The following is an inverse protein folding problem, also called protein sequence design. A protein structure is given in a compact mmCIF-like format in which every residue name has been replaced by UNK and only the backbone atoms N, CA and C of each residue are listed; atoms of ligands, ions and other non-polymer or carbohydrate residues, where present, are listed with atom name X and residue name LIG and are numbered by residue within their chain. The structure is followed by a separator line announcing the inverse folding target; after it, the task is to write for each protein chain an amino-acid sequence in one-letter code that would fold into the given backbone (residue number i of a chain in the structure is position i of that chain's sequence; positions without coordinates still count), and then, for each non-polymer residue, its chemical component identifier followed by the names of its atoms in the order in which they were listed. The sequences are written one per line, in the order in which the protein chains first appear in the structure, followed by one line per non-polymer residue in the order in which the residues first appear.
data_IF_440882784743
#
_entry.id   IF_440882784743
#
_cell.length_a   1.000
_cell.length_b   1.000
_cell.length_c   1.000
_cell.angle_alpha   90.00
_cell.angle_beta   90.00
_cell.angle_gamma   90.00
#
_symmetry.space_group_name_H-M   'P 1'
#
loop_
_entity.id
_entity.type
_entity.pdbx_description
1 polymer ?
#
# COMPACT_ATOMS: atom_id res chain seq x y z
N UNK A 1 34.76 39.83 -15.15
CA UNK A 1 34.97 38.60 -16.17
C UNK A 1 34.87 37.69 -14.98
N UNK A 2 33.19 37.08 -14.28
CA UNK A 2 33.22 36.12 -13.62
C UNK A 2 32.64 35.10 -14.50
N UNK A 3 32.77 33.82 -14.52
CA UNK A 3 32.72 32.99 -15.77
C UNK A 3 31.34 32.23 -14.73
N UNK A 4 30.89 31.91 -15.95
CA UNK A 4 29.39 30.89 -15.53
C UNK A 4 29.81 29.32 -15.57
N UNK A 5 29.91 28.99 -14.02
CA UNK A 5 29.96 27.50 -14.22
C UNK A 5 28.77 27.13 -14.81
N UNK A 6 29.08 25.87 -16.25
CA UNK A 6 28.22 25.10 -16.24
C UNK A 6 28.42 23.44 -16.19
N UNK A 7 27.49 23.46 -14.87
CA UNK A 7 27.52 21.95 -14.50
C UNK A 7 27.70 20.55 -15.80
N UNK A 8 28.21 19.49 -15.02
CA UNK A 8 28.42 18.51 -16.15
C UNK A 8 27.26 17.84 -16.51
N UNK A 9 26.16 16.82 -17.12
CA UNK A 9 25.78 16.28 -16.99
C UNK A 9 26.21 15.21 -18.36
N UNK A 10 26.53 13.90 -17.36
CA UNK A 10 26.70 12.51 -18.24
C UNK A 10 26.24 11.42 -17.58
N UNK A 11 25.26 10.88 -18.23
CA UNK A 11 25.14 9.52 -19.26
C UNK A 11 25.12 8.22 -18.12
N UNK A 12 24.51 7.32 -18.57
CA UNK A 12 24.21 6.68 -19.88
C UNK A 12 22.78 5.53 -19.51
N UNK A 13 21.95 5.37 -20.67
CA UNK A 13 21.48 4.23 -20.97
C UNK A 13 20.78 4.31 -22.47
N UNK A 14 21.12 3.35 -23.35
CA UNK A 14 20.80 2.71 -24.15
C UNK A 14 19.48 2.20 -24.86
N UNK A 15 20.20 3.23 -26.60
CA UNK A 15 20.81 2.26 -27.29
C UNK A 15 19.16 0.79 -27.30
N UNK A 16 18.39 0.51 -28.55
CA UNK A 16 19.00 0.67 -29.99
C UNK A 16 17.46 0.36 -30.61
N UNK A 17 17.57 0.51 -32.15
CA UNK A 17 16.23 0.84 -33.47
C UNK A 17 16.33 -0.62 -33.69
N UNK A 18 15.00 -0.99 -34.59
CA UNK A 18 15.32 -0.81 -35.93
C UNK A 18 14.47 -0.17 -36.63
N UNK A 19 14.98 0.50 -37.43
CA UNK A 19 15.43 0.79 -39.17
C UNK A 19 13.84 -0.12 -40.07
N UNK A 20 13.55 0.42 -40.76
CA UNK A 20 13.01 0.82 -42.55
C UNK A 20 11.58 -0.37 -42.86
N UNK A 21 10.33 0.09 -42.95
CA UNK A 21 10.22 0.00 -44.35
C UNK A 21 9.10 0.61 -44.71
N UNK A 22 8.58 1.35 -46.15
CA UNK A 22 7.73 2.36 -46.42
C UNK A 22 6.50 1.46 -46.80
N UNK A 23 5.55 2.27 -46.51
CA UNK A 23 3.71 2.65 -47.18
C UNK A 23 3.38 1.08 -47.06
N UNK A 24 1.90 1.29 -46.90
CA UNK A 24 0.70 0.98 -47.41
C UNK A 24 -0.45 0.50 -46.56
N UNK A 25 -1.41 1.16 -47.15
CA UNK A 25 -3.06 1.96 -46.12
C UNK A 25 -3.16 0.94 -45.38
N UNK A 26 -3.46 1.29 -44.14
CA UNK A 26 -3.96 1.07 -42.82
C UNK A 26 -5.69 1.43 -42.61
N UNK A 27 -6.57 1.38 -43.09
CA UNK A 27 -7.90 1.25 -42.96
C UNK A 27 -8.48 1.55 -41.62
N UNK A 28 -8.95 2.71 -40.65
CA UNK A 28 -8.77 3.14 -39.74
C UNK A 28 -9.73 2.16 -39.02
N UNK A 29 -9.19 1.22 -38.34
CA UNK A 29 -9.85 -0.06 -37.71
C UNK A 29 -10.55 1.25 -36.55
N UNK A 30 -12.06 1.34 -36.57
CA UNK A 30 -13.18 2.00 -35.65
C UNK A 30 -12.43 1.22 -34.04
N UNK A 31 -11.94 2.74 -33.48
CA UNK A 31 -11.50 2.30 -31.87
C UNK A 31 -12.91 2.56 -31.70
N UNK A 32 -13.06 1.38 -30.49
CA UNK A 32 -14.44 1.68 -29.49
C UNK A 32 -13.97 2.58 -29.04
N UNK A 33 -15.00 3.59 -29.17
CA UNK A 33 -15.32 4.74 -27.94
C UNK A 33 -15.63 4.17 -26.98
N UNK A 34 -14.91 3.49 -25.80
CA UNK A 34 -14.92 2.84 -24.42
C UNK A 34 -15.37 3.96 -23.42
N UNK A 35 -17.03 4.62 -23.62
CA UNK A 35 -17.12 5.27 -22.32
C UNK A 35 -16.46 5.62 -21.20
N UNK A 36 -15.22 6.16 -21.45
CA UNK A 36 -15.19 7.25 -20.32
C UNK A 36 -15.15 8.50 -20.99
N UNK A 37 -16.25 8.86 -20.85
CA UNK A 37 -16.28 10.43 -20.23
C UNK A 37 -15.37 10.72 -19.15
N UNK A 38 -14.66 11.77 -19.63
CA UNK A 38 -13.98 12.59 -18.33
C UNK A 38 -14.69 13.49 -18.35
N UNK A 39 -16.06 13.15 -17.63
CA UNK A 39 -16.83 14.03 -16.74
C UNK A 39 -15.82 14.87 -16.01
N UNK A 40 -15.46 16.54 -15.85
CA UNK A 40 -15.08 16.99 -14.54
C UNK A 40 -14.67 15.72 -13.60
N UNK A 41 -13.61 15.15 -13.48
CA UNK A 41 -12.71 14.70 -12.40
C UNK A 41 -13.17 15.39 -10.97
N UNK A 42 -14.22 14.92 -10.24
CA UNK A 42 -14.50 15.28 -8.79
C UNK A 42 -13.35 15.52 -8.03
N UNK A 43 -13.34 16.59 -7.87
CA UNK A 43 -11.78 16.38 -7.34
C UNK A 43 -11.80 16.37 -5.61
N UNK A 44 -11.76 14.95 -5.40
CA UNK A 44 -11.27 13.87 -4.42
C UNK A 44 -10.33 15.06 -3.26
N UNK A 45 -11.19 15.04 -1.88
CA UNK A 45 -10.54 15.76 -0.77
C UNK A 45 -9.13 15.71 -0.69
N UNK A 46 -8.46 16.18 -0.05
CA UNK A 46 -6.90 15.71 0.07
C UNK A 46 -6.87 14.40 0.64
N UNK A 47 -5.99 13.37 1.08
CA UNK A 47 -5.95 12.29 1.25
C UNK A 47 -5.36 12.82 2.72
N UNK A 48 -5.30 12.61 3.72
CA UNK A 48 -5.21 12.65 5.06
C UNK A 48 -3.73 11.51 5.25
N UNK A 49 -2.67 12.59 5.86
CA UNK A 49 -1.23 11.68 5.86
C UNK A 49 -1.62 10.28 6.66
N UNK A 50 -0.56 9.28 6.50
CA UNK A 50 -1.03 7.89 7.14
C UNK A 50 -0.37 8.12 8.16
N UNK A 51 -1.17 7.99 9.73
CA UNK A 51 -1.17 7.76 10.79
C UNK A 51 -1.82 6.53 11.34
N UNK A 52 -1.40 6.19 12.85
CA UNK A 52 -1.98 4.55 13.53
C UNK A 52 -3.15 5.18 13.88
N UNK A 53 -4.46 4.89 13.77
CA UNK A 53 -5.84 5.28 14.26
C UNK A 53 -5.68 4.53 15.83
N UNK A 54 -6.27 6.15 16.42
CA UNK A 54 -6.39 5.21 18.39
C UNK A 54 -7.75 5.72 18.57
N UNK A 55 -7.97 4.40 19.02
CA UNK A 55 -9.30 4.25 19.65
C UNK A 55 -9.86 5.69 20.55
N UNK A 56 -10.76 5.97 20.43
CA UNK A 56 -11.12 7.02 21.18
C UNK A 56 -12.51 6.80 22.27
N UNK A 57 -13.19 6.14 21.86
CA UNK A 57 -14.08 5.18 22.33
C UNK A 57 -13.05 4.37 24.15
N UNK A 58 -14.11 4.13 24.91
CA UNK A 58 -14.22 3.24 26.10
C UNK A 58 -14.24 1.86 25.44
N UNK A 59 -13.47 0.91 25.84
CA UNK A 59 -13.59 -0.49 25.36
C UNK A 59 -15.01 -1.12 25.31
N UNK A 60 -15.83 -2.04 24.95
CA UNK A 60 -16.40 -2.62 24.97
C UNK A 60 -16.18 -4.07 25.90
N UNK A 61 -17.08 -3.84 26.84
CA UNK A 61 -17.50 -5.05 27.87
C UNK A 61 -17.99 -5.82 26.89
N UNK A 62 -17.49 -6.82 26.59
CA UNK A 62 -17.65 -8.27 25.78
C UNK A 62 -18.28 -9.17 26.78
N UNK A 63 -17.97 -9.51 28.03
CA UNK A 63 -18.36 -10.12 28.90
C UNK A 63 -18.64 -9.60 30.03
N UNK A 64 -19.40 -10.35 31.36
CA UNK A 64 -19.32 -9.60 32.63
C UNK A 64 -18.01 -10.03 33.26
N UNK A 65 -18.30 -9.24 34.26
CA UNK A 65 -16.91 -9.43 35.26
C UNK A 65 -16.53 -10.60 36.12
N UNK A 66 -17.98 -11.29 36.47
CA UNK A 66 -17.51 -12.68 36.49
C UNK A 66 -16.85 -13.75 35.77
N UNK A 67 -17.96 -13.82 34.85
CA UNK A 67 -16.99 -14.25 33.56
C UNK A 67 -15.80 -13.81 32.78
N UNK A 68 -14.89 -12.52 33.29
CA UNK A 68 -13.38 -12.03 32.43
C UNK A 68 -12.99 -12.68 34.03
N UNK A 69 -13.30 -12.98 35.39
CA UNK A 69 -12.43 -13.54 36.25
C UNK A 69 -12.34 -15.29 36.19
N UNK A 70 -13.57 -15.65 35.89
CA UNK A 70 -13.72 -17.14 35.33
C UNK A 70 -12.60 -17.41 34.34
N UNK A 71 -12.21 -17.03 33.20
CA UNK A 71 -11.33 -16.62 32.13
C UNK A 71 -10.11 -16.32 33.06
N UNK A 72 -9.95 -15.68 33.68
CA UNK A 72 -8.16 -15.04 34.93
C UNK A 72 -7.96 -16.73 35.16
N UNK A 73 -8.64 -17.04 36.15
CA UNK A 73 -8.51 -18.46 36.89
C UNK A 73 -8.28 -19.31 36.19
N UNK A 74 -9.10 -19.92 35.52
CA UNK A 74 -8.91 -20.71 34.47
C UNK A 74 -7.48 -20.20 33.30
N UNK A 75 -7.43 -19.94 33.38
CA UNK A 75 -5.92 -19.83 32.24
C UNK A 75 -4.88 -19.68 33.09
N UNK A 76 -4.90 -19.15 34.40
CA UNK A 76 -3.62 -19.14 35.71
C UNK A 76 -3.76 -21.16 35.97
N UNK A 77 -4.90 -21.79 36.35
CA UNK A 77 -4.93 -22.67 36.56
C UNK A 77 -3.78 -23.71 34.89
N UNK A 78 -4.13 -23.29 33.95
CA UNK A 78 -3.89 -23.98 32.67
C UNK A 78 -2.24 -23.64 33.01
N UNK A 79 -1.53 -22.44 32.75
CA UNK A 79 -0.38 -22.21 32.89
C UNK A 79 0.23 -22.81 34.26
N UNK A 80 -0.45 -22.99 35.21
CA UNK A 80 0.30 -23.59 36.42
C UNK A 80 0.23 -25.56 36.40
N UNK A 81 -0.78 -25.84 35.46
CA UNK A 81 -1.01 -26.99 35.49
C UNK A 81 -0.25 -27.96 34.57
N UNK A 82 -0.53 -27.30 33.54
CA UNK A 82 0.54 -27.57 32.33
C UNK A 82 1.48 -26.64 31.72
N UNK A 83 1.70 -25.53 31.24
CA UNK A 83 2.39 -24.17 31.20
C UNK A 83 2.69 -24.26 29.81
N UNK A 84 3.92 -23.72 29.40
CA UNK A 84 3.94 -23.71 28.44
C UNK A 84 5.20 -24.00 27.36
N UNK A 85 5.70 -24.77 25.98
CA UNK A 85 6.82 -24.94 25.77
C UNK A 85 7.18 -23.67 25.23
N UNK A 86 8.64 -23.26 25.77
CA UNK A 86 9.99 -22.74 25.37
C UNK A 86 10.68 -23.26 24.14
N UNK A 87 10.25 -22.73 22.50
CA UNK A 87 10.65 -23.19 21.80
C UNK A 87 12.50 -21.95 21.44
N UNK A 88 12.87 -22.38 21.99
CA UNK A 88 14.61 -21.72 21.08
C UNK A 88 14.84 -22.33 19.50
N UNK A 89 15.31 -21.14 19.06
CA UNK A 89 15.60 -21.16 17.55
C UNK A 89 17.00 -21.50 17.59
N UNK A 90 17.41 -22.66 17.09
CA UNK A 90 18.79 -22.55 16.29
C UNK A 90 18.80 -21.67 15.01
#
# INVERSE_FOLDING_TARGET
MNDTDTEIDTDPAADTGPTTAAGEEAVPRRRRSGGRATGERSRLPPQRPWAQPRMRYQPTEAVSADELESIHDASLRILEEIGMDFLDGE
#
